data_IF_806156194651
#
_entry.id   IF_806156194651
#
_cell.length_a   1.000
_cell.length_b   1.000
_cell.length_c   1.000
_cell.angle_alpha   90.00
_cell.angle_beta   90.00
_cell.angle_gamma   90.00
#
_symmetry.space_group_name_H-M   'P 1'
#
loop_
_entity.id
_entity.type
_entity.pdbx_description
1 polymer ?
#
# COMPACT_ATOMS: atom_id res chain seq x y z
N UNK A 1 -16.66 -1.58 -10.82
CA UNK A 1 -14.65 -1.16 -10.63
C UNK A 1 -14.60 -2.62 -9.68
N UNK A 2 -14.38 -3.35 -10.34
CA UNK A 2 -13.61 -4.80 -9.09
C UNK A 2 -12.76 -4.46 -8.68
N UNK A 3 -12.79 -4.98 -7.48
CA UNK A 3 -12.07 -4.65 -6.05
C UNK A 3 -10.37 -4.89 -7.03
N UNK A 4 -9.60 -3.45 -6.57
CA UNK A 4 -8.33 -3.48 -7.22
C UNK A 4 -7.42 -4.71 -6.26
N UNK A 5 -6.69 -4.77 -7.11
CA UNK A 5 -5.48 -5.67 -6.73
C UNK A 5 -4.46 -5.01 -5.82
N UNK A 6 -4.14 -5.24 -4.62
CA UNK A 6 -3.60 -4.52 -3.72
C UNK A 6 -1.66 -5.67 -3.50
N UNK A 7 -0.79 -4.71 -4.00
CA UNK A 7 0.48 -5.54 -3.27
C UNK A 7 1.00 -5.60 -2.12
N UNK A 8 0.98 -6.66 -1.28
CA UNK A 8 1.61 -6.95 -0.35
C UNK A 8 2.95 -7.40 -0.14
N UNK A 9 3.19 -7.57 1.29
CA UNK A 9 4.90 -8.04 1.72
C UNK A 9 5.21 -9.59 0.81
N UNK A 10 4.31 -10.18 0.66
CA UNK A 10 4.26 -11.48 0.57
C UNK A 10 2.76 -12.44 0.21
N UNK A 11 2.83 -12.87 -1.04
CA UNK A 11 1.71 -13.45 -1.77
C UNK A 11 1.95 -15.10 -1.97
N UNK A 12 2.84 -15.67 -1.57
CA UNK A 12 3.61 -16.93 -2.12
C UNK A 12 2.89 -18.43 -1.21
N UNK A 13 4.14 -18.76 -0.57
CA UNK A 13 3.77 -20.59 0.30
C UNK A 13 3.57 -19.51 1.88
N UNK A 14 4.19 -18.35 1.94
CA UNK A 14 4.22 -17.48 3.53
C UNK A 14 2.74 -16.41 2.51
N UNK A 15 2.16 -15.86 3.37
CA UNK A 15 1.35 -14.89 3.21
C UNK A 15 1.21 -13.29 4.28
N UNK A 16 1.35 -12.69 3.52
CA UNK A 16 0.77 -11.58 4.64
C UNK A 16 -0.49 -10.92 4.05
N UNK A 17 -1.50 -10.07 5.50
CA UNK A 17 -2.08 -9.75 5.22
C UNK A 17 -2.10 -8.34 6.00
N UNK A 18 -2.10 -7.15 5.19
CA UNK A 18 -2.97 -5.62 6.07
C UNK A 18 -3.19 -5.16 4.89
N UNK A 19 -4.93 -4.70 5.09
CA UNK A 19 -5.95 -4.03 3.93
C UNK A 19 -5.91 -2.49 4.01
N UNK A 20 -5.59 -2.45 2.90
CA UNK A 20 -5.49 -0.62 2.90
C UNK A 20 -6.34 0.02 3.32
N UNK A 21 -6.49 1.34 4.12
CA UNK A 21 -7.59 1.56 4.47
C UNK A 21 -8.54 2.86 3.58
N UNK A 22 -9.19 3.47 4.08
CA UNK A 22 -9.99 4.27 2.83
C UNK A 22 -9.87 5.69 3.40
N UNK A 23 -8.86 6.18 2.35
CA UNK A 23 -7.98 7.04 2.46
C UNK A 23 -6.76 7.45 2.74
N UNK A 24 -6.82 6.38 2.69
CA UNK A 24 -4.79 6.15 2.34
C UNK A 24 -3.90 6.23 1.26
N UNK A 25 -2.97 7.21 1.32
CA UNK A 25 -2.41 7.63 -0.18
C UNK A 25 -1.68 6.10 -0.98
N UNK A 26 -1.78 5.96 -2.41
CA UNK A 26 -1.61 4.78 -2.63
C UNK A 26 -0.82 5.25 -4.27
N UNK A 27 0.20 4.48 -4.84
CA UNK A 27 0.60 4.45 -5.79
C UNK A 27 0.15 3.68 -6.77
N UNK A 28 -0.75 3.63 -7.89
CA UNK A 28 -1.53 2.85 -8.95
C UNK A 28 -0.38 2.63 -9.99
N UNK A 29 0.16 1.15 -10.07
CA UNK A 29 1.10 0.66 -11.09
C UNK A 29 0.15 0.51 -12.27
N UNK A 30 0.26 1.09 -13.39
CA UNK A 30 -0.80 0.67 -14.55
C UNK A 30 0.24 -0.16 -15.86
N UNK A 31 0.20 -0.96 -15.72
CA UNK A 31 1.27 -2.09 -17.22
C UNK A 31 0.73 -1.78 -18.26
N UNK A 32 1.91 -0.87 -19.24
CA UNK A 32 1.14 -0.90 -20.21
C UNK A 32 -0.09 0.40 -20.54
N UNK A 33 -0.15 1.26 -19.63
CA UNK A 33 -1.18 2.05 -19.23
C UNK A 33 -2.33 2.07 -18.94
N UNK A 34 -2.78 1.04 -19.17
CA UNK A 34 -4.11 0.51 -19.57
C UNK A 34 -4.30 0.59 -17.67
N UNK A 35 -5.52 1.23 -16.90
CA UNK A 35 -5.67 1.24 -15.71
C UNK A 35 -6.38 -0.03 -15.27
N UNK A 36 -7.83 -0.29 -15.91
CA UNK A 36 -8.41 -1.25 -15.52
C UNK A 36 -7.46 -2.62 -14.94
N UNK A 37 -5.95 -2.74 -15.47
CA UNK A 37 -5.20 -3.88 -14.92
C UNK A 37 -4.21 -3.56 -14.46
N UNK A 38 -4.42 -2.12 -13.06
CA UNK A 38 -3.75 -1.74 -12.33
C UNK A 38 -3.26 -2.34 -11.05
N UNK A 39 -1.90 -2.44 -10.52
CA UNK A 39 -2.33 -3.17 -9.06
C UNK A 39 -2.00 -1.06 -8.19
N UNK A 40 -2.45 -1.78 -6.99
CA UNK A 40 -2.35 -0.63 -6.21
C UNK A 40 -1.21 -1.07 -5.11
N UNK A 41 -0.04 0.03 -4.43
CA UNK A 41 0.85 -0.31 -3.68
C UNK A 41 0.50 0.96 -2.38
N UNK A 42 0.18 0.30 -1.39
CA UNK A 42 0.09 1.52 -0.41
C UNK A 42 1.31 1.63 0.05
N UNK A 43 1.47 2.60 1.72
CA UNK A 43 2.20 3.18 2.41
C UNK A 43 2.72 4.59 2.28
N UNK A 44 1.89 5.46 1.13
CA UNK A 44 2.58 6.59 1.37
C UNK A 44 2.20 7.47 2.21
N UNK A 45 3.08 8.09 3.40
CA UNK A 45 2.60 8.94 4.53
C UNK A 45 2.18 10.36 3.55
N UNK A 46 0.92 10.65 4.07
CA UNK A 46 0.27 11.82 3.92
C UNK A 46 0.02 12.77 5.17
N UNK A 47 -0.97 14.11 4.86
CA UNK A 47 -1.24 14.82 5.69
C UNK A 47 -1.96 14.41 6.66
N UNK A 48 -2.83 13.74 6.26
CA UNK A 48 -4.24 12.90 7.03
C UNK A 48 -3.75 11.26 7.77
N UNK A 49 -2.53 10.67 7.20
CA UNK A 49 -1.80 9.91 7.89
C UNK A 49 -0.27 10.06 7.81
N UNK A 50 0.21 11.21 8.65
CA UNK A 50 1.61 11.40 8.84
C UNK A 50 2.67 9.91 9.65
N UNK A 51 3.39 9.99 9.27
CA UNK A 51 4.38 9.41 9.77
C UNK A 51 4.45 9.11 11.11
N UNK A 52 4.24 7.50 12.07
CA UNK A 52 4.28 7.59 13.51
C UNK A 52 5.05 7.60 13.97
N UNK A 53 6.60 7.73 13.33
CA UNK A 53 7.62 8.06 13.89
C UNK A 53 8.52 8.95 13.71
N UNK A 54 9.41 9.50 13.80
CA UNK A 54 10.63 10.99 13.74
C UNK A 54 12.05 9.81 13.90
N UNK A 55 11.88 8.35 14.73
CA UNK A 55 13.40 8.31 15.03
C UNK A 55 14.06 7.33 13.90
N UNK A 56 14.97 7.35 13.40
CA UNK A 56 15.55 6.99 12.02
C UNK A 56 15.90 5.48 12.42
N UNK A 57 16.12 4.82 13.10
CA UNK A 57 16.34 3.32 13.65
C UNK A 57 15.13 2.11 14.24
N UNK A 58 14.41 2.79 13.84
CA UNK A 58 12.92 2.24 14.76
C UNK A 58 12.52 1.30 14.14
N UNK A 59 11.92 0.06 14.03
CA UNK A 59 11.01 -0.26 13.41
C UNK A 59 9.79 -0.14 14.26
N UNK A 60 8.84 0.70 13.86
CA UNK A 60 7.35 0.62 14.28
C UNK A 60 6.20 0.37 13.93
N UNK A 61 5.16 0.18 14.65
CA UNK A 61 4.04 -0.46 14.10
C UNK A 61 2.90 0.19 14.98
N UNK A 62 1.75 1.14 14.23
CA UNK A 62 0.72 1.74 15.11
C UNK A 62 -0.54 0.76 14.90
#
# INVERSE_FOLDING_TARGET
>A
MNNPKTVSARAGKTRSWNAPSVGEQVLELCLGGELDTGFVLPGIFSYDNPAPSAWADALVIS
#
